data_IF_936687511289
#
_entry.id   IF_936687511289
#
_cell.length_a   1.000
_cell.length_b   1.000
_cell.length_c   1.000
_cell.angle_alpha   90.00
_cell.angle_beta   90.00
_cell.angle_gamma   90.00
#
_symmetry.space_group_name_H-M   'P 1'
#
loop_
_entity.id
_entity.type
_entity.pdbx_description
1 polymer ?
#
# COMPACT_ATOMS: atom_id res chain seq x y z
N UNK A 1 -11.88 -55.12 -69.75
CA UNK A 1 -11.24 -54.05 -68.96
C UNK A 1 -11.61 -52.87 -69.65
N UNK A 2 -11.47 -51.43 -68.85
CA UNK A 2 -10.51 -51.14 -67.36
C UNK A 2 -11.75 -50.41 -66.89
N UNK A 3 -11.94 -49.43 -65.54
CA UNK A 3 -10.62 -49.26 -64.55
C UNK A 3 -11.01 -49.11 -62.98
N UNK A 4 -10.23 -48.96 -61.97
CA UNK A 4 -10.74 -49.34 -60.56
C UNK A 4 -11.37 -48.29 -60.14
N UNK A 5 -11.62 -48.92 -59.00
CA UNK A 5 -12.07 -48.29 -57.30
C UNK A 5 -11.31 -47.81 -56.62
N UNK A 6 -11.77 -46.07 -56.34
CA UNK A 6 -10.84 -45.32 -55.10
C UNK A 6 -11.54 -45.59 -54.14
N UNK A 7 -11.24 -46.15 -52.99
CA UNK A 7 -11.77 -46.16 -51.40
C UNK A 7 -11.08 -44.65 -51.20
N UNK A 8 -11.77 -44.34 -50.63
CA UNK A 8 -11.09 -43.00 -49.65
C UNK A 8 -11.46 -43.21 -48.15
N UNK A 9 -9.93 -42.57 -47.87
CA UNK A 9 -10.17 -42.97 -46.19
C UNK A 9 -11.01 -42.19 -45.48
N UNK A 10 -12.18 -42.92 -44.53
CA UNK A 10 -12.39 -42.52 -43.77
C UNK A 10 -11.74 -41.34 -42.33
N UNK A 11 -11.66 -40.16 -42.54
CA UNK A 11 -11.21 -39.42 -41.44
C UNK A 11 -11.76 -39.86 -39.67
N UNK A 12 -10.34 -40.16 -39.01
CA UNK A 12 -10.44 -39.91 -38.15
C UNK A 12 -11.25 -39.01 -36.68
N UNK A 13 -11.96 -39.12 -35.87
CA UNK A 13 -12.91 -38.00 -35.23
C UNK A 13 -11.44 -37.37 -34.65
N UNK A 14 -11.76 -35.71 -34.31
CA UNK A 14 -11.05 -34.89 -33.83
C UNK A 14 -11.03 -35.06 -32.16
N UNK A 15 -9.23 -35.88 -31.89
CA UNK A 15 -9.25 -35.69 -30.60
C UNK A 15 -9.51 -34.82 -29.65
N UNK A 16 -10.64 -34.97 -28.46
CA UNK A 16 -10.34 -34.02 -27.07
C UNK A 16 -8.91 -34.10 -26.95
N UNK A 17 -8.88 -32.33 -26.74
CA UNK A 17 -7.82 -31.91 -26.71
C UNK A 17 -7.63 -31.76 -24.59
N UNK A 18 -6.60 -32.17 -24.50
CA UNK A 18 -6.50 -32.23 -22.81
C UNK A 18 -7.10 -30.58 -22.18
N UNK A 19 -7.77 -30.46 -21.55
CA UNK A 19 -8.19 -29.48 -21.28
C UNK A 19 -6.77 -28.91 -19.99
N UNK A 20 -6.01 -28.25 -20.45
CA UNK A 20 -5.39 -27.56 -19.30
C UNK A 20 -5.83 -27.18 -18.11
N UNK A 21 -5.58 -27.29 -17.17
CA UNK A 21 -6.27 -26.96 -15.97
C UNK A 21 -6.07 -24.89 -16.50
N UNK A 22 -6.78 -24.76 -16.41
CA UNK A 22 -7.19 -22.94 -16.20
C UNK A 22 -6.34 -22.87 -15.22
N UNK A 23 -4.95 -22.23 -15.32
CA UNK A 23 -4.46 -21.23 -14.37
C UNK A 23 -5.51 -19.79 -14.08
N UNK A 24 -6.57 -20.15 -13.45
CA UNK A 24 -7.30 -18.74 -13.04
C UNK A 24 -6.52 -17.86 -13.10
N UNK A 25 -6.26 -16.90 -14.11
CA UNK A 25 -5.93 -15.76 -14.28
C UNK A 25 -6.35 -14.95 -13.31
N UNK A 26 -5.59 -13.66 -13.60
CA UNK A 26 -5.93 -12.73 -12.58
C UNK A 26 -7.34 -11.94 -13.09
N UNK A 27 -8.11 -11.74 -12.31
CA UNK A 27 -9.82 -11.18 -12.85
C UNK A 27 -8.92 -9.67 -13.38
N UNK A 28 -10.26 -9.15 -13.95
CA UNK A 28 -10.03 -7.55 -14.58
C UNK A 28 -9.65 -6.29 -13.53
N UNK A 29 -8.79 -5.65 -13.46
CA UNK A 29 -8.69 -4.49 -12.10
C UNK A 29 -9.64 -4.12 -11.44
N UNK A 30 -10.89 -3.89 -12.46
CA UNK A 30 -12.02 -3.61 -11.71
C UNK A 30 -12.92 -4.39 -11.03
N UNK A 31 -12.42 -5.46 -11.24
CA UNK A 31 -13.17 -6.84 -10.32
C UNK A 31 -12.28 -7.40 -9.30
N UNK A 32 -11.30 -6.49 -9.45
CA UNK A 32 -10.23 -7.50 -8.36
C UNK A 32 -10.15 -7.57 -6.68
N UNK A 33 -10.99 -6.71 -6.25
CA UNK A 33 -11.51 -6.36 -5.01
C UNK A 33 -11.97 -7.41 -4.28
N UNK A 34 -12.77 -8.60 -4.56
CA UNK A 34 -12.75 -9.72 -4.27
C UNK A 34 -11.76 -10.79 -4.03
N UNK A 35 -10.85 -10.54 -5.35
CA UNK A 35 -9.49 -11.65 -4.51
C UNK A 35 -8.63 -10.87 -4.25
N UNK A 36 -8.38 -9.30 -3.74
CA UNK A 36 -7.73 -9.12 -2.98
C UNK A 36 -8.43 -9.13 -1.48
N UNK A 37 -9.65 -9.04 -1.07
CA UNK A 37 -10.00 -9.53 -0.25
C UNK A 37 -9.64 -10.86 0.30
N UNK A 38 -9.78 -11.82 -0.57
CA UNK A 38 -9.68 -13.21 -0.55
C UNK A 38 -8.21 -13.21 -0.21
N UNK A 39 -6.84 -12.96 -0.92
CA UNK A 39 -6.05 -12.78 -0.22
C UNK A 39 -5.29 -12.22 1.02
N UNK A 40 -6.29 -11.44 0.78
CA UNK A 40 -5.32 -10.14 2.61
C UNK A 40 -6.03 -10.71 3.43
N UNK A 41 -7.14 -12.20 3.89
CA UNK A 41 -7.73 -12.36 4.52
C UNK A 41 -6.71 -13.27 5.42
N UNK A 42 -5.60 -13.87 5.06
CA UNK A 42 -4.87 -14.61 5.99
C UNK A 42 -3.12 -13.77 6.12
N UNK A 43 -3.42 -11.99 5.72
CA UNK A 43 -2.59 -11.62 6.16
C UNK A 43 -1.89 -11.24 7.65
N UNK A 44 -3.33 -11.39 8.67
CA UNK A 44 -2.97 -11.02 9.92
C UNK A 44 -4.19 -11.08 10.70
N UNK A 45 -4.39 -11.43 11.75
CA UNK A 45 -5.36 -11.71 12.65
C UNK A 45 -6.27 -10.46 13.56
N UNK A 46 -5.52 -9.52 13.00
CA UNK A 46 -6.08 -7.85 13.41
C UNK A 46 -6.95 -7.49 12.94
N UNK A 47 -8.49 -7.06 14.00
CA UNK A 47 -9.82 -7.00 13.20
C UNK A 47 -9.78 -5.97 11.94
N UNK A 48 -8.70 -4.53 12.45
CA UNK A 48 -8.55 -3.30 11.64
C UNK A 48 -8.11 -4.01 10.54
N UNK A 49 -7.93 -5.15 9.85
CA UNK A 49 -7.64 -4.70 8.28
C UNK A 49 -8.74 -4.75 7.46
N UNK A 50 -9.71 -5.55 8.35
CA UNK A 50 -11.05 -5.96 7.80
C UNK A 50 -12.11 -4.35 7.28
N UNK A 51 -11.64 -3.04 8.40
CA UNK A 51 -12.08 -1.73 8.02
C UNK A 51 -11.51 -1.43 6.86
N UNK A 52 -10.26 -1.84 6.25
CA UNK A 52 -9.49 -1.01 5.00
C UNK A 52 -10.05 -1.99 3.80
N UNK A 53 -10.06 -3.28 3.86
CA UNK A 53 -10.64 -3.83 2.83
C UNK A 53 -12.03 -3.68 2.79
N UNK A 54 -12.89 -2.89 3.39
CA UNK A 54 -14.30 -2.96 3.31
C UNK A 54 -14.86 -1.75 2.18
N UNK A 55 -13.84 -1.44 1.20
CA UNK A 55 -13.52 -0.21 0.57
C UNK A 55 -13.86 -0.58 -0.92
N UNK A 56 -13.98 0.24 -1.99
CA UNK A 56 -13.45 -0.55 -3.28
C UNK A 56 -12.46 0.37 -3.82
N UNK A 57 -11.79 -0.29 -4.92
CA UNK A 57 -10.96 -0.15 -5.60
C UNK A 57 -9.04 -0.31 -4.81
N UNK A 58 -9.22 -1.63 -4.25
CA UNK A 58 -8.25 -1.44 -3.25
C UNK A 58 -6.57 -1.41 -3.62
N UNK A 59 -6.87 -1.59 -5.03
CA UNK A 59 -5.57 -1.75 -5.71
C UNK A 59 -4.92 -0.64 -6.56
N UNK A 60 -5.97 0.23 -6.80
CA UNK A 60 -6.22 1.60 -7.42
C UNK A 60 -5.29 2.11 -6.37
N UNK A 61 -6.47 2.26 -5.27
CA UNK A 61 -6.07 3.25 -4.21
C UNK A 61 -4.61 3.06 -3.30
N UNK A 62 -4.08 1.97 -3.38
CA UNK A 62 -2.63 1.21 -2.83
C UNK A 62 -1.41 2.00 -4.01
N UNK A 63 -1.87 1.74 -5.26
CA UNK A 63 -1.01 2.20 -6.36
C UNK A 63 -0.77 3.47 -6.05
N UNK A 64 -2.02 4.60 -5.79
CA UNK A 64 -2.08 6.13 -5.63
C UNK A 64 -1.65 5.92 -4.47
N UNK A 65 -1.41 5.87 -3.41
CA UNK A 65 -0.55 6.04 -2.38
C UNK A 65 0.75 6.01 -2.16
N UNK A 66 1.08 4.48 -3.07
CA UNK A 66 2.63 4.51 -2.85
C UNK A 66 3.04 5.33 -3.79
N UNK A 67 2.27 6.33 -5.14
CA UNK A 67 2.82 6.85 -6.34
C UNK A 67 2.94 8.17 -4.98
N UNK A 68 2.22 8.50 -4.49
CA UNK A 68 2.04 9.91 -3.81
C UNK A 68 3.24 9.87 -2.80
N UNK A 69 3.66 8.84 -1.93
CA UNK A 69 4.67 8.45 -0.82
C UNK A 69 5.97 8.50 -1.60
N UNK A 70 6.21 8.05 -2.82
CA UNK A 70 7.52 7.99 -3.93
C UNK A 70 7.70 9.51 -4.34
N UNK A 71 6.61 10.22 -4.58
CA UNK A 71 6.33 11.54 -4.86
C UNK A 71 7.00 12.20 -4.30
N UNK A 72 7.22 12.27 -2.66
CA UNK A 72 6.63 12.86 -1.48
C UNK A 72 5.59 13.50 -0.88
N UNK A 73 4.57 13.35 -2.03
CA UNK A 73 3.02 13.79 -1.33
C UNK A 73 2.71 12.46 0.04
N UNK A 74 1.92 13.35 0.52
CA UNK A 74 0.80 12.88 1.41
C UNK A 74 -0.24 11.62 0.73
N UNK A 75 0.08 10.65 1.20
CA UNK A 75 -1.32 9.38 0.70
C UNK A 75 -2.55 9.90 1.58
N UNK A 76 -2.73 10.80 2.77
CA UNK A 76 -4.07 11.10 2.96
C UNK A 76 -5.07 10.73 1.39
N UNK A 77 -5.64 11.48 0.76
CA UNK A 77 -6.67 11.44 0.19
C UNK A 77 -7.06 10.40 -0.53
N UNK A 78 -5.75 9.19 -0.44
CA UNK A 78 -6.73 7.75 -0.94
C UNK A 78 -6.93 6.98 0.06
N UNK A 79 -6.75 7.49 1.63
CA UNK A 79 -6.65 6.87 2.69
C UNK A 79 -7.66 7.80 3.88
N UNK A 80 -8.41 8.19 3.18
CA UNK A 80 -9.52 9.31 3.74
C UNK A 80 -10.61 8.26 5.00
N UNK A 81 -10.34 7.13 4.56
CA UNK A 81 -11.30 5.83 5.21
C UNK A 81 -10.36 5.28 6.49
N UNK A 82 -9.49 5.83 6.56
CA UNK A 82 -8.77 5.52 7.73
C UNK A 82 -8.44 6.77 8.58
N UNK A 83 -8.68 7.64 8.01
CA UNK A 83 -9.11 9.25 8.73
C UNK A 83 -9.11 9.15 10.44
N UNK A 84 -8.30 9.40 11.19
CA UNK A 84 -8.72 9.15 12.52
C UNK A 84 -10.29 10.16 12.93
N UNK A 85 -10.91 9.80 13.46
CA UNK A 85 -12.06 9.82 14.27
C UNK A 85 -11.62 11.70 15.47
N UNK A 86 -10.95 10.90 15.81
CA UNK A 86 -10.82 12.03 17.06
C UNK A 86 -9.59 13.25 16.43
N UNK A 87 -9.81 14.28 17.32
CA UNK A 87 -9.30 15.92 16.63
C UNK A 87 -8.23 15.37 17.28
N UNK A 88 -7.05 16.14 16.42
CA UNK A 88 -5.40 16.76 16.61
C UNK A 88 -5.72 17.37 17.81
N UNK A 89 -4.74 17.33 18.43
CA UNK A 89 -4.76 17.83 20.01
C UNK A 89 -3.49 18.82 20.27
N UNK A 90 -3.01 20.14 20.90
CA UNK A 90 -1.56 20.46 21.35
C UNK A 90 -1.95 20.85 22.47
N UNK A 91 -0.81 20.91 23.21
CA UNK A 91 -0.88 21.32 24.59
C UNK A 91 0.29 22.52 24.68
N UNK A 92 -0.28 23.77 25.49
CA UNK A 92 0.49 25.24 25.61
C UNK A 92 1.51 24.88 26.72
N UNK A 93 2.67 24.83 26.35
CA UNK A 93 3.57 25.43 27.60
C UNK A 93 4.15 26.44 27.59
N UNK A 94 4.01 27.30 28.86
CA UNK A 94 5.06 28.59 28.92
C UNK A 94 5.04 29.40 27.25
N UNK A 95 3.79 29.48 27.06
CA UNK A 95 3.44 30.30 25.79
C UNK A 95 3.54 29.87 24.47
N UNK A 96 4.34 28.65 24.41
CA UNK A 96 4.16 27.73 23.34
C UNK A 96 3.53 26.75 23.30
N UNK A 97 3.13 26.37 21.84
CA UNK A 97 2.31 25.19 21.19
C UNK A 97 3.13 23.85 21.27
N UNK A 98 2.96 22.61 21.65
CA UNK A 98 3.64 21.80 21.08
C UNK A 98 2.20 20.64 21.12
N UNK A 99 2.92 19.40 20.09
CA UNK A 99 2.16 18.46 19.90
C UNK A 99 1.64 17.44 21.20
N UNK A 100 0.25 17.56 21.59
CA UNK A 100 -0.33 16.74 22.57
C UNK A 100 0.11 15.00 21.88
N UNK A 101 0.64 14.30 22.97
CA UNK A 101 0.74 13.05 22.18
C UNK A 101 -0.31 12.17 22.60
N UNK A 102 -0.96 12.39 23.33
CA UNK A 102 -2.37 11.66 23.03
C UNK A 102 -3.07 11.55 21.61
N UNK A 103 -2.82 13.19 20.78
CA UNK A 103 -2.65 13.01 19.07
C UNK A 103 -1.92 11.44 17.96
N UNK A 104 -1.32 11.09 18.73
CA UNK A 104 -0.28 9.92 18.28
C UNK A 104 -1.76 9.00 18.25
N UNK A 105 -2.07 8.61 19.62
CA UNK A 105 -3.01 7.30 19.98
C UNK A 105 -3.96 7.04 18.52
N UNK A 106 -4.74 7.66 17.99
CA UNK A 106 -5.24 8.51 16.35
C UNK A 106 -4.86 7.32 15.47
N UNK A 107 -3.07 6.91 15.53
CA UNK A 107 -2.93 6.85 14.55
C UNK A 107 -2.45 5.05 15.00
N UNK A 108 -2.41 4.44 15.95
CA UNK A 108 -2.01 3.15 16.70
C UNK A 108 -3.12 1.84 16.15
N UNK A 109 -4.15 2.26 15.49
CA UNK A 109 -4.95 1.11 14.80
C UNK A 109 -4.08 0.96 13.66
N UNK A 110 -3.74 1.71 12.66
CA UNK A 110 -2.54 1.91 11.54
C UNK A 110 -1.39 1.25 11.74
N UNK A 111 -0.66 1.34 12.84
CA UNK A 111 0.45 1.08 13.16
C UNK A 111 0.62 -0.71 13.24
N UNK A 112 -0.03 -0.61 14.50
CA UNK A 112 -0.72 -1.90 14.71
C UNK A 112 -1.15 -3.35 13.64
N UNK A 113 -1.79 -2.51 12.70
CA UNK A 113 -2.22 -3.54 11.89
C UNK A 113 -0.74 -3.87 10.95
N UNK A 114 -0.35 -2.75 10.48
CA UNK A 114 1.01 -2.98 9.68
C UNK A 114 2.18 -3.40 9.95
N UNK A 115 1.97 -3.54 11.63
CA UNK A 115 3.33 -4.44 12.51
C UNK A 115 2.95 -5.88 12.78
N UNK A 116 1.42 -5.88 12.54
CA UNK A 116 0.94 -7.30 12.74
C UNK A 116 0.78 -8.87 11.23
N UNK A 117 1.65 -7.71 10.24
CA UNK A 117 0.92 -8.30 8.87
C UNK A 117 1.99 -9.50 8.99
N UNK A 118 1.55 -10.57 8.32
CA UNK A 118 2.87 -11.55 7.89
C UNK A 118 3.60 -11.43 6.31
N UNK A 119 4.70 -10.90 7.31
CA UNK A 119 5.59 -10.24 6.49
C UNK A 119 6.06 -11.65 4.82
N UNK A 120 5.80 -12.21 4.90
CA UNK A 120 6.08 -13.35 4.41
C UNK A 120 4.79 -13.67 3.24
N UNK A 121 4.07 -13.96 3.76
CA UNK A 121 2.44 -14.09 2.91
C UNK A 121 2.50 -12.27 2.54
N UNK A 122 2.50 -11.74 2.59
CA UNK A 122 2.19 -9.93 2.11
C UNK A 122 3.19 -9.78 1.17
N UNK A 123 4.01 -10.39 1.00
CA UNK A 123 5.48 -10.46 0.05
C UNK A 123 4.75 -11.02 -1.59
N UNK A 124 4.73 -12.40 -1.10
CA UNK A 124 3.32 -13.48 -1.77
C UNK A 124 1.90 -13.17 -2.40
N UNK A 125 1.37 -12.36 -1.44
CA UNK A 125 0.16 -11.30 -2.39
C UNK A 125 0.34 -10.60 -2.80
N UNK A 126 1.71 -9.65 -2.96
CA UNK A 126 1.96 -8.36 -3.89
C UNK A 126 2.04 -8.77 -5.14
N UNK A 127 3.19 -9.99 -5.00
CA UNK A 127 3.63 -10.69 -6.24
C UNK A 127 2.31 -11.42 -7.06
N UNK A 128 1.67 -12.10 -6.44
CA UNK A 128 0.79 -11.90 -7.35
C UNK A 128 -0.29 -11.44 -7.48
N UNK A 129 -0.12 -10.15 -7.25
CA UNK A 129 -1.33 -8.84 -7.48
C UNK A 129 -0.15 -8.01 -8.46
N UNK A 130 1.38 -7.89 -8.53
CA UNK A 130 2.00 -7.28 -9.25
C UNK A 130 1.86 -7.09 -10.42
N UNK A 131 1.26 -7.83 -11.29
CA UNK A 131 0.23 -6.79 -12.73
C UNK A 131 -0.42 -6.24 -12.52
N UNK A 132 -1.41 -6.00 -11.40
CA UNK A 132 -2.87 -5.32 -11.57
C UNK A 132 -2.49 -4.65 -11.03
N UNK A 133 -1.39 -4.19 -10.21
CA UNK A 133 -0.75 -2.99 -9.61
C UNK A 133 -0.15 -1.91 -10.52
N UNK A 134 0.74 -2.78 -11.54
CA UNK A 134 1.20 -2.22 -12.98
C UNK A 134 0.54 -1.88 -13.87
N UNK A 135 -0.52 -2.60 -13.97
CA UNK A 135 -1.97 -2.27 -15.00
C UNK A 135 -2.53 -0.93 -14.12
N UNK A 136 -2.67 -0.51 -13.05
CA UNK A 136 -3.49 0.57 -11.95
C UNK A 136 -2.42 1.75 -12.34
N UNK A 137 -1.02 1.47 -11.91
CA UNK A 137 0.23 2.49 -11.99
C UNK A 137 0.29 3.13 -13.54
N UNK A 138 -0.45 2.35 -14.63
CA UNK A 138 -0.37 3.29 -16.05
C UNK A 138 -1.44 3.50 -16.26
N UNK A 139 -2.37 3.44 -15.62
CA UNK A 139 -3.85 4.17 -15.55
C UNK A 139 -4.06 5.07 -14.59
N UNK A 140 -3.04 5.29 -14.02
CA UNK A 140 -2.38 6.97 -13.45
C UNK A 140 -1.73 8.14 -14.46
N UNK A 141 -1.91 7.87 -15.97
CA UNK A 141 -1.07 8.82 -16.94
C UNK A 141 0.78 8.31 -16.57
N UNK A 142 1.23 7.50 -15.86
CA UNK A 142 2.63 6.52 -15.80
C UNK A 142 2.91 5.86 -16.85
N UNK A 143 2.91 5.99 -18.19
CA UNK A 143 3.36 5.07 -19.28
C UNK A 143 4.72 4.19 -19.03
N UNK A 144 5.45 4.96 -18.51
CA UNK A 144 6.44 4.35 -18.09
C UNK A 144 7.36 3.99 -16.81
N UNK A 145 8.31 3.03 -16.25
CA UNK A 145 8.50 2.70 -15.19
C UNK A 145 8.09 1.22 -14.67
N UNK A 146 8.78 0.48 -13.68
CA UNK A 146 8.31 -0.45 -13.07
C UNK A 146 7.36 0.13 -11.98
N UNK A 147 6.31 -0.52 -11.63
CA UNK A 147 5.57 -0.07 -10.22
C UNK A 147 6.35 -0.32 -8.96
N UNK A 148 7.17 -1.50 -8.91
CA UNK A 148 8.55 -2.39 -8.01
C UNK A 148 9.14 -1.27 -7.91
N UNK A 149 9.79 -0.27 -8.89
CA UNK A 149 10.53 0.70 -8.62
C UNK A 149 10.21 1.64 -7.52
N UNK A 150 8.34 1.95 -7.83
CA UNK A 150 8.30 3.40 -6.91
C UNK A 150 7.73 2.53 -5.58
N UNK A 151 7.36 1.89 -5.44
CA UNK A 151 7.03 0.97 -4.07
C UNK A 151 8.67 0.88 -3.78
N UNK A 152 9.88 0.42 -4.08
CA UNK A 152 10.86 0.91 -3.46
C UNK A 152 11.28 2.33 -3.08
N UNK A 153 11.19 2.95 -4.04
CA UNK A 153 11.37 4.70 -3.47
C UNK A 153 10.42 5.42 -2.50
N UNK A 154 8.97 4.53 -2.53
CA UNK A 154 8.30 5.00 -1.57
C UNK A 154 8.55 4.29 -0.19
N UNK A 155 9.04 3.54 -0.03
CA UNK A 155 9.43 2.56 1.19
C UNK A 155 11.25 3.37 1.51
N UNK A 156 11.75 3.40 0.65
CA UNK A 156 12.75 4.62 1.15
C UNK A 156 12.75 6.01 1.73
N UNK A 157 11.76 6.79 1.13
CA UNK A 157 11.22 7.84 1.59
C UNK A 157 10.24 7.77 2.89
N UNK A 158 9.70 6.74 3.23
CA UNK A 158 9.17 6.48 4.76
C UNK A 158 10.57 6.48 5.55
N UNK A 159 11.17 5.48 5.09
CA UNK A 159 12.53 5.18 6.04
C UNK A 159 13.75 6.22 6.32
N UNK A 160 13.70 7.17 5.24
CA UNK A 160 14.07 8.18 5.78
C UNK A 160 14.01 9.27 6.62
N UNK A 161 12.81 9.24 6.99
CA UNK A 161 11.80 9.80 7.95
C UNK A 161 12.76 9.92 9.49
N UNK A 162 12.99 11.01 10.02
CA UNK A 162 13.66 10.86 11.64
C UNK A 162 12.71 11.02 12.04
N UNK A 163 12.62 9.72 13.21
CA UNK A 163 12.32 9.37 14.26
C UNK A 163 12.14 10.85 15.36
N UNK A 164 11.70 11.39 15.85
CA UNK A 164 12.03 12.66 16.65
C UNK A 164 11.10 12.24 18.16
N UNK A 165 12.29 11.99 19.22
CA UNK A 165 11.87 11.89 20.54
C UNK A 165 11.17 12.84 21.22
N UNK A 166 10.38 12.83 22.32
CA UNK A 166 9.59 14.43 23.29
C UNK A 166 9.30 14.94 22.73
N UNK A 167 9.37 16.15 23.13
CA UNK A 167 8.01 17.13 23.09
C UNK A 167 8.31 18.13 21.32
N UNK A 168 7.33 17.61 20.76
CA UNK A 168 7.48 18.17 19.08
C UNK A 168 6.68 19.98 19.03
N UNK A 169 7.19 20.85 19.19
CA UNK A 169 6.92 22.56 19.04
C UNK A 169 6.34 22.94 17.69
N UNK A 170 5.28 23.67 17.71
CA UNK A 170 4.15 23.62 17.07
C UNK A 170 4.39 25.35 16.53
N UNK A 171 3.68 25.93 15.38
CA UNK A 171 3.75 26.78 15.20
C UNK A 171 2.31 27.18 14.30
N UNK A 172 1.33 28.02 14.67
CA UNK A 172 -0.07 28.34 14.49
C UNK A 172 -0.38 28.46 13.12
N UNK A 173 -0.67 28.04 11.89
CA UNK A 173 -1.14 28.66 10.24
C UNK A 173 -2.55 28.45 10.66
N UNK A 174 -3.17 29.25 9.30
CA UNK A 174 -4.84 29.94 9.12
C UNK A 174 -5.47 28.71 9.45
N UNK A 175 -5.42 27.46 9.28
CA UNK A 175 -6.39 26.07 9.19
C UNK A 175 -5.40 25.04 10.00
N UNK A 176 -4.26 25.23 10.30
CA UNK A 176 -3.34 23.49 10.62
C UNK A 176 -2.25 24.46 11.38
N UNK A 177 -1.93 23.39 11.52
CA UNK A 177 -0.24 23.38 12.75
C UNK A 177 1.40 23.44 11.64
N UNK A 178 2.54 24.44 11.72
CA UNK A 178 3.54 23.64 11.45
C UNK A 178 4.28 23.00 11.95
N UNK A 179 5.25 22.56 11.94
CA UNK A 179 6.36 22.30 12.67
C UNK A 179 7.71 23.34 13.04
N UNK A 180 7.60 23.92 14.61
CA UNK A 180 8.33 24.90 15.07
C UNK A 180 10.21 24.81 14.42
N UNK A 181 10.74 23.61 14.54
CA UNK A 181 11.97 22.80 13.77
C UNK A 181 11.74 23.46 12.20
N UNK A 182 12.90 24.06 11.83
CA UNK A 182 12.84 24.15 10.22
C UNK A 182 13.42 22.85 9.45
N UNK A 183 13.92 22.20 9.93
CA UNK A 183 14.23 20.96 9.76
C UNK A 183 13.82 19.85 9.54
N UNK A 184 12.10 20.14 10.27
CA UNK A 184 10.89 19.03 10.48
C UNK A 184 9.89 19.76 9.59
N UNK A 185 9.88 21.13 9.61
CA UNK A 185 9.16 21.28 8.53
C UNK A 185 9.33 21.41 7.27
N UNK A 186 10.52 21.22 6.82
CA UNK A 186 10.83 21.37 5.62
C UNK A 186 11.00 19.80 5.03
N UNK A 187 10.46 18.50 6.04
CA UNK A 187 10.62 17.40 5.01
C UNK A 187 9.41 17.39 4.65
N UNK A 188 9.15 16.40 3.61
CA UNK A 188 8.62 16.17 2.24
C UNK A 188 6.96 16.05 3.00
N UNK A 189 5.75 16.26 2.51
CA UNK A 189 4.44 15.77 3.08
C UNK A 189 4.13 14.46 3.43
N UNK A 190 4.99 13.29 2.53
CA UNK A 190 4.54 11.92 3.23
C UNK A 190 4.85 11.64 4.56
N UNK A 191 6.98 12.44 4.18
CA UNK A 191 7.63 12.30 5.81
C UNK A 191 7.01 13.01 6.93
N UNK A 192 6.65 14.22 6.79
CA UNK A 192 5.60 14.76 7.62
C UNK A 192 4.34 14.41 7.81
N UNK A 193 3.69 13.51 7.04
CA UNK A 193 2.40 12.32 7.65
C UNK A 193 2.80 11.77 8.68
N UNK A 194 3.94 10.71 8.36
CA UNK A 194 4.40 9.44 9.12
C UNK A 194 5.16 10.35 10.70
N UNK A 195 5.98 11.27 10.67
CA UNK A 195 6.12 12.17 11.78
C UNK A 195 4.69 12.69 12.77
N UNK A 196 3.78 13.04 11.93
CA UNK A 196 2.29 13.08 12.57
C UNK A 196 1.43 11.85 13.40
N UNK A 197 2.45 10.87 12.95
CA UNK A 197 1.13 9.25 13.74
C UNK A 197 2.67 9.27 14.84
N UNK A 198 3.57 9.74 15.58
CA UNK A 198 4.13 9.95 16.67
C UNK A 198 5.00 8.79 16.73
N UNK A 199 6.13 9.18 17.45
CA UNK A 199 7.57 8.38 17.60
C UNK A 199 7.20 6.55 17.89
N UNK A 200 6.24 6.30 18.48
CA UNK A 200 5.90 4.93 18.81
C UNK A 200 5.41 4.46 17.28
N UNK A 201 3.96 4.77 16.54
CA UNK A 201 4.10 4.55 15.35
C UNK A 201 4.69 4.01 14.76
N UNK A 202 5.62 5.50 14.31
CA UNK A 202 6.66 5.65 13.45
C UNK A 202 7.56 4.69 13.51
N UNK A 203 8.19 4.20 14.67
CA UNK A 203 9.29 3.34 15.06
C UNK A 203 8.94 1.64 14.49
N UNK A 204 7.11 1.86 14.59
CA UNK A 204 6.73 0.24 14.20
C UNK A 204 6.60 -0.05 13.16
N UNK A 205 5.75 1.04 11.82
CA UNK A 205 5.46 1.59 10.66
C UNK A 205 7.23 0.98 10.16
N UNK A 206 8.58 1.81 10.43
CA UNK A 206 9.40 1.59 9.91
C UNK A 206 9.91 0.11 9.57
N UNK A 207 10.13 -0.36 11.15
CA UNK A 207 10.23 -1.66 11.52
C UNK A 207 9.59 -2.85 10.17
N UNK A 208 8.21 -2.63 9.64
CA UNK A 208 7.81 -3.25 8.63
C UNK A 208 8.24 -3.39 7.93
N UNK A 209 8.34 -2.06 7.29
CA UNK A 209 8.93 -1.51 6.07
C UNK A 209 10.10 -1.94 5.86
N UNK A 210 11.01 -1.85 6.94
CA UNK A 210 12.31 -2.96 6.50
C UNK A 210 12.17 -4.05 6.30
N UNK A 211 11.37 -4.84 6.77
CA UNK A 211 11.05 -6.56 6.97
C UNK A 211 10.65 -6.76 5.51
N UNK A 212 9.63 -5.73 4.99
CA UNK A 212 8.87 -5.95 3.88
C UNK A 212 9.99 -5.81 2.52
N UNK A 213 11.16 -4.35 2.66
CA UNK A 213 11.57 -4.30 2.07
C UNK A 213 12.88 -5.45 1.47
N UNK A 214 13.07 -5.97 2.90
CA UNK A 214 13.93 -7.16 3.08
C UNK A 214 13.65 -8.43 2.02
N UNK A 215 12.38 -8.87 2.60
CA UNK A 215 11.46 -10.05 1.73
C UNK A 215 11.50 -9.74 0.40
N UNK A 216 11.36 -8.68 0.17
CA UNK A 216 11.11 -8.16 -1.71
C UNK A 216 12.31 -8.28 -2.45
N UNK A 217 13.46 -8.70 -1.37
CA UNK A 217 14.73 -8.99 -1.93
C UNK A 217 15.04 -6.63 -2.36
N UNK A 218 14.55 -5.80 -1.71
CA UNK A 218 15.24 -4.39 -2.19
C UNK A 218 15.86 -4.82 -1.03
N UNK A 219 17.01 -4.95 -1.34
CA UNK A 219 18.47 -4.44 -0.45
C UNK A 219 19.31 -3.87 -1.33
#
# INVERSE_FOLDING_TARGET
>A
MPPPAVTEPLAAPPGTAPETPEERGLPPLAESDTLVRELASGLTSHPGLSVWLSTDGLIQRFVAAVDNIAGGESPRPHLLFLAPAAKFRVVRRKGRLYVDPKSYERYDLVADVLASLDTQRTVEVYRRLQPLCEEAYRGLGKPQGRFDDVLVKAIRTLLATPVVEGDVELTPKVITYAFADPTLEGLSPAQKHLLRMGPKNERAIQAELRALATALGMG
#
